data_IF_585709587326
#
_entry.id   IF_585709587326
#
_cell.length_a   1.000
_cell.length_b   1.000
_cell.length_c   1.000
_cell.angle_alpha   90.00
_cell.angle_beta   90.00
_cell.angle_gamma   90.00
#
_symmetry.space_group_name_H-M   'P 1'
#
loop_
_entity.id
_entity.type
_entity.pdbx_description
1 polymer ?
#
# COMPACT_ATOMS: atom_id res chain seq x y z
N UNK A 1 -25.79 19.02 -54.10
CA UNK A 1 -25.96 19.54 -52.21
C UNK A 1 -26.05 17.35 -51.92
N UNK A 2 -26.73 17.12 -52.44
CA UNK A 2 -27.04 15.35 -51.95
C UNK A 2 -25.99 14.55 -51.36
N UNK A 3 -24.43 14.57 -52.35
CA UNK A 3 -23.33 14.01 -51.32
C UNK A 3 -23.15 14.53 -50.25
N UNK A 4 -23.18 16.02 -49.85
CA UNK A 4 -22.63 16.43 -48.68
C UNK A 4 -23.73 16.23 -47.15
N UNK A 5 -25.40 16.00 -48.03
CA UNK A 5 -26.01 15.36 -47.02
C UNK A 5 -25.73 13.53 -47.14
N UNK A 6 -25.19 12.90 -47.85
CA UNK A 6 -25.01 11.58 -47.37
C UNK A 6 -23.64 11.98 -46.77
N UNK A 7 -22.49 12.40 -46.58
CA UNK A 7 -21.34 12.21 -45.91
C UNK A 7 -21.94 12.49 -44.78
N UNK A 8 -22.82 13.76 -44.30
CA UNK A 8 -23.52 13.76 -43.06
C UNK A 8 -23.75 12.58 -42.19
N UNK A 9 -24.48 11.82 -43.01
CA UNK A 9 -25.45 10.91 -42.45
C UNK A 9 -24.44 9.75 -41.89
N UNK A 10 -23.49 9.12 -43.52
CA UNK A 10 -22.62 8.26 -43.13
C UNK A 10 -21.83 9.06 -41.64
N UNK A 11 -21.41 10.06 -41.52
CA UNK A 11 -20.72 10.49 -40.51
C UNK A 11 -21.45 10.20 -38.96
N UNK A 12 -22.77 10.97 -39.04
CA UNK A 12 -23.63 10.74 -37.66
C UNK A 12 -24.02 9.22 -36.98
N UNK A 13 -24.12 8.71 -38.50
CA UNK A 13 -24.49 6.94 -37.61
C UNK A 13 -22.81 6.14 -37.38
N UNK A 14 -21.49 6.42 -37.93
CA UNK A 14 -20.39 6.08 -37.57
C UNK A 14 -20.45 6.28 -36.50
N UNK A 15 -20.88 7.58 -35.78
CA UNK A 15 -19.86 7.99 -34.89
C UNK A 15 -21.07 7.71 -33.47
N UNK A 16 -22.43 7.47 -33.73
CA UNK A 16 -23.44 6.44 -33.13
C UNK A 16 -22.99 5.25 -32.43
N UNK A 17 -22.56 4.75 -33.68
CA UNK A 17 -22.22 3.30 -33.44
C UNK A 17 -20.91 2.78 -32.61
N UNK A 18 -20.00 4.03 -32.85
CA UNK A 18 -18.74 4.04 -31.97
C UNK A 18 -19.19 4.51 -30.68
N UNK A 19 -20.05 5.50 -30.09
CA UNK A 19 -20.20 6.26 -29.09
C UNK A 19 -21.25 4.80 -28.42
N UNK A 20 -22.13 4.01 -28.88
CA UNK A 20 -22.83 3.00 -28.18
C UNK A 20 -21.92 1.41 -28.01
N UNK A 21 -20.92 1.52 -28.76
CA UNK A 21 -19.87 0.19 -28.79
C UNK A 21 -19.05 0.95 -27.32
N UNK A 22 -18.86 2.27 -27.01
CA UNK A 22 -17.75 2.37 -26.04
C UNK A 22 -18.89 2.63 -24.91
N UNK A 23 -19.89 2.79 -24.65
CA UNK A 23 -20.98 2.32 -23.42
C UNK A 23 -20.58 1.32 -23.04
N UNK A 24 -21.23 0.44 -24.46
CA UNK A 24 -21.47 -0.88 -24.02
C UNK A 24 -20.10 -1.73 -23.33
N UNK A 25 -19.25 -1.33 -24.02
CA UNK A 25 -17.83 -1.73 -23.73
C UNK A 25 -17.62 -1.04 -22.06
N UNK A 26 -18.06 0.03 -21.87
CA UNK A 26 -17.71 0.46 -20.26
C UNK A 26 -19.18 0.11 -19.30
N UNK A 27 -20.22 -0.59 -19.55
CA UNK A 27 -21.29 -1.19 -18.99
C UNK A 27 -20.45 -2.94 -18.51
N UNK A 28 -20.30 -3.73 -19.46
CA UNK A 28 -19.18 -4.94 -19.33
C UNK A 28 -18.28 -4.69 -18.39
N UNK A 29 -17.38 -3.70 -18.20
CA UNK A 29 -16.17 -3.35 -17.88
C UNK A 29 -16.40 -3.21 -16.06
N UNK A 30 -17.38 -2.45 -16.03
CA UNK A 30 -18.10 -1.49 -15.07
C UNK A 30 -18.84 -2.31 -14.40
N UNK A 31 -19.78 -2.89 -14.72
CA UNK A 31 -21.27 -3.62 -14.45
C UNK A 31 -21.18 -5.30 -14.41
N UNK A 32 -20.84 -5.50 -15.45
CA UNK A 32 -20.72 -7.07 -15.81
C UNK A 32 -19.91 -8.28 -15.28
N UNK A 33 -18.48 -7.45 -15.82
CA UNK A 33 -17.20 -8.07 -15.62
C UNK A 33 -17.42 -8.39 -13.60
N UNK A 34 -17.01 -7.23 -13.25
CA UNK A 34 -17.36 -7.09 -11.01
C UNK A 34 -18.46 -8.30 -11.00
N UNK A 35 -19.66 -8.32 -11.15
CA UNK A 35 -20.84 -9.29 -10.85
C UNK A 35 -20.47 -10.51 -11.08
N UNK A 36 -20.07 -11.09 -12.59
CA UNK A 36 -20.07 -12.16 -12.58
C UNK A 36 -18.46 -12.75 -12.08
N UNK A 37 -17.37 -11.94 -11.79
CA UNK A 37 -16.31 -12.57 -10.49
C UNK A 37 -16.84 -12.83 -9.04
N UNK A 38 -17.59 -11.47 -9.08
CA UNK A 38 -18.67 -11.76 -7.49
C UNK A 38 -19.12 -12.71 -6.95
N UNK A 39 -20.15 -13.43 -8.27
CA UNK A 39 -20.78 -14.89 -8.01
C UNK A 39 -19.60 -15.83 -8.05
N UNK A 40 -18.69 -15.96 -9.15
CA UNK A 40 -17.88 -16.79 -9.04
C UNK A 40 -17.38 -17.32 -7.90
N UNK A 41 -16.74 -16.12 -7.11
CA UNK A 41 -16.32 -16.29 -5.87
C UNK A 41 -16.74 -16.55 -4.79
N UNK A 42 -18.48 -16.46 -4.66
CA UNK A 42 -19.14 -16.88 -4.02
C UNK A 42 -19.99 -18.18 -4.16
N UNK A 43 -19.96 -19.09 -5.47
CA UNK A 43 -20.01 -20.39 -6.02
C UNK A 43 -18.50 -20.94 -5.34
N UNK A 44 -17.80 -20.99 -5.10
CA UNK A 44 -16.46 -21.32 -4.99
C UNK A 44 -16.71 -21.03 -2.96
N UNK A 45 -17.40 -20.84 -2.38
CA UNK A 45 -17.57 -20.37 -1.09
C UNK A 45 -16.60 -19.46 -0.37
N UNK A 46 -16.10 -18.62 -0.92
CA UNK A 46 -15.34 -17.50 -0.68
C UNK A 46 -16.41 -16.10 -0.64
N UNK A 47 -16.64 -16.06 0.93
CA UNK A 47 -17.56 -15.19 1.88
C UNK A 47 -16.53 -13.79 1.79
N UNK A 48 -17.52 -13.01 2.26
CA UNK A 48 -16.84 -11.47 2.36
C UNK A 48 -17.92 -10.25 2.35
N UNK A 49 -17.90 -8.95 2.95
CA UNK A 49 -18.30 -8.10 3.20
C UNK A 49 -18.90 -7.63 1.30
N UNK A 50 -20.37 -7.71 1.32
CA UNK A 50 -21.59 -7.54 0.16
C UNK A 50 -20.51 -6.25 -0.76
N UNK A 51 -20.04 -6.22 -2.03
CA UNK A 51 -19.68 -5.00 -2.66
C UNK A 51 -20.65 -3.84 -3.08
N UNK A 52 -20.25 -2.46 -2.90
CA UNK A 52 -21.65 -1.77 -3.79
C UNK A 52 -21.01 -0.88 -4.69
N UNK A 53 -21.54 -1.03 -5.83
CA UNK A 53 -20.80 -0.36 -6.77
C UNK A 53 -21.56 1.22 -6.99
N UNK A 54 -20.27 1.88 -7.31
CA UNK A 54 -18.87 1.38 -7.98
C UNK A 54 -17.93 1.78 -7.14
N UNK A 55 -17.74 2.07 -5.97
CA UNK A 55 -16.77 1.88 -5.10
C UNK A 55 -16.31 0.69 -4.62
N UNK A 56 -16.95 -0.48 -4.62
CA UNK A 56 -16.99 -1.73 -3.78
C UNK A 56 -17.13 -1.38 -2.58
N UNK A 57 -15.98 -1.65 -1.23
CA UNK A 57 -16.39 -1.87 0.39
C UNK A 57 -15.17 -0.21 0.65
N UNK A 58 -14.92 0.54 -0.27
CA UNK A 58 -13.96 2.00 0.16
C UNK A 58 -15.15 2.80 0.81
N UNK A 59 -16.48 2.87 0.62
CA UNK A 59 -17.06 3.70 1.59
C UNK A 59 -17.17 3.00 2.99
N UNK A 60 -17.41 1.78 3.21
CA UNK A 60 -17.31 0.99 4.62
C UNK A 60 -15.98 1.23 5.52
N UNK A 61 -14.49 1.11 4.50
CA UNK A 61 -13.84 1.36 5.09
C UNK A 61 -13.48 2.67 5.20
N UNK A 62 -13.41 3.18 4.88
CA UNK A 62 -13.60 4.97 5.31
C UNK A 62 -14.19 5.49 5.88
N UNK A 63 -15.63 4.79 6.49
CA UNK A 63 -16.34 4.70 7.46
C UNK A 63 -16.04 4.25 8.81
N UNK A 64 -15.07 3.03 8.43
CA UNK A 64 -14.88 1.92 9.73
C UNK A 64 -13.80 3.53 10.13
N UNK A 65 -12.81 3.72 9.51
CA UNK A 65 -11.79 4.71 10.07
C UNK A 65 -11.96 5.72 11.06
N UNK A 66 -13.16 6.32 10.31
CA UNK A 66 -13.79 8.22 10.56
C UNK A 66 -14.59 7.27 12.36
N UNK A 67 -14.94 6.12 12.37
CA UNK A 67 -15.68 6.10 13.41
C UNK A 67 -14.95 5.36 14.34
N UNK A 68 -13.74 4.84 14.38
CA UNK A 68 -12.42 4.71 15.10
C UNK A 68 -11.73 6.05 15.96
N UNK A 69 -11.60 6.62 14.79
CA UNK A 69 -11.06 8.34 15.36
C UNK A 69 -11.97 8.97 16.39
N UNK A 70 -12.90 9.33 16.25
CA UNK A 70 -14.54 9.66 16.94
C UNK A 70 -14.05 9.18 18.14
N UNK A 71 -14.69 7.71 18.22
CA UNK A 71 -14.65 6.73 19.48
C UNK A 71 -12.96 7.27 20.35
N UNK A 72 -11.45 7.42 20.02
CA UNK A 72 -10.63 7.52 20.47
C UNK A 72 -10.48 9.30 21.21
N UNK A 73 -11.43 9.76 20.45
CA UNK A 73 -11.74 11.36 21.20
C UNK A 73 -12.50 11.59 21.89
N UNK A 74 -13.50 10.52 22.01
CA UNK A 74 -15.04 10.31 22.88
C UNK A 74 -14.44 9.86 24.21
N UNK A 75 -13.10 9.46 24.72
CA UNK A 75 -12.51 8.91 25.48
C UNK A 75 -11.93 9.84 26.42
N UNK A 76 -12.08 11.49 26.65
CA UNK A 76 -11.34 12.46 26.74
C UNK A 76 -12.62 12.87 28.44
N UNK A 77 -12.86 11.65 28.64
CA UNK A 77 -13.30 12.28 29.77
C UNK A 77 -12.51 11.61 31.07
N UNK A 78 -11.97 12.48 31.85
CA UNK A 78 -10.74 11.66 32.94
C UNK A 78 -9.76 10.87 33.15
N UNK A 79 -8.54 11.59 33.17
CA UNK A 79 -7.56 11.53 33.76
C UNK A 79 -7.49 9.84 34.38
N UNK A 80 -6.81 8.84 33.52
CA UNK A 80 -5.83 7.90 34.14
C UNK A 80 -4.82 7.79 33.45
N UNK A 81 -3.72 8.29 34.51
CA UNK A 81 -2.61 8.57 34.10
C UNK A 81 -2.04 6.56 34.29
N UNK A 82 -2.40 5.57 33.77
CA UNK A 82 -2.23 4.28 33.43
C UNK A 82 -0.84 4.36 32.04
N UNK A 83 0.40 3.61 32.20
CA UNK A 83 0.86 3.64 30.85
C UNK A 83 0.18 3.08 29.78
N UNK A 84 0.54 3.41 28.62
CA UNK A 84 -0.38 2.49 27.47
C UNK A 84 0.27 1.63 27.21
N UNK A 85 -0.85 0.59 28.03
CA UNK A 85 -1.02 -0.83 27.71
C UNK A 85 -0.49 -1.51 26.71
N UNK A 86 1.12 -1.86 26.22
CA UNK A 86 1.16 -2.45 24.75
C UNK A 86 0.74 -3.03 24.42
N UNK A 87 -0.64 -2.78 23.93
CA UNK A 87 -1.63 -4.08 23.64
C UNK A 87 -0.67 -4.60 22.30
N UNK A 88 -0.72 -6.02 21.86
CA UNK A 88 0.38 -6.13 20.99
C UNK A 88 -0.80 -6.38 19.48
N UNK A 89 -2.26 -6.52 19.58
CA UNK A 89 -3.20 -6.25 18.62
C UNK A 89 -3.02 -4.77 17.92
N UNK A 90 -2.26 -4.56 16.96
CA UNK A 90 -1.85 -3.77 16.36
C UNK A 90 -2.61 -3.52 15.36
N UNK A 91 -3.77 -4.86 14.61
CA UNK A 91 -4.16 -5.20 13.51
C UNK A 91 -5.14 -4.40 13.36
N UNK A 92 -5.93 -4.60 14.94
CA UNK A 92 -7.63 -3.91 14.86
C UNK A 92 -7.25 -2.30 15.00
N UNK A 93 -5.92 -1.74 15.39
CA UNK A 93 -5.96 -0.07 15.74
C UNK A 93 -5.44 0.33 14.15
N UNK A 94 -4.92 -0.32 13.15
CA UNK A 94 -4.06 0.24 11.91
C UNK A 94 -5.12 -0.34 10.69
N UNK A 95 -5.81 -1.37 11.27
CA UNK A 95 -7.16 -1.85 10.13
C UNK A 95 -8.00 -2.06 10.60
N UNK A 96 -8.76 -1.02 11.18
CA UNK A 96 -10.02 -1.21 11.84
C UNK A 96 -11.18 -2.19 11.20
N UNK A 97 -11.32 -2.10 9.66
CA UNK A 97 -12.18 -2.57 8.58
C UNK A 97 -11.85 -4.19 8.69
N UNK A 98 -10.20 -4.44 8.43
CA UNK A 98 -10.17 -5.75 8.36
C UNK A 98 -10.35 -6.73 9.72
N UNK A 99 -9.94 -5.99 10.51
CA UNK A 99 -10.63 -6.78 12.08
C UNK A 99 -12.29 -7.09 12.04
N UNK A 100 -12.89 -5.93 11.61
CA UNK A 100 -14.20 -6.14 11.61
C UNK A 100 -14.71 -7.30 10.71
N UNK A 101 -14.51 -6.44 9.31
CA UNK A 101 -14.75 -8.54 8.76
C UNK A 101 -13.91 -9.34 8.96
N UNK A 102 -12.88 -9.69 9.44
CA UNK A 102 -12.54 -11.20 9.77
C UNK A 102 -12.93 -11.90 10.98
N UNK A 103 -13.63 -10.69 12.09
CA UNK A 103 -15.08 -11.31 12.90
C UNK A 103 -15.88 -12.10 12.01
N UNK A 104 -16.76 -11.05 11.21
CA UNK A 104 -17.84 -11.23 10.60
C UNK A 104 -17.72 -12.76 9.47
N UNK A 105 -16.72 -12.63 8.82
CA UNK A 105 -16.84 -13.33 7.47
C UNK A 105 -15.28 -14.35 7.67
N UNK A 106 -14.80 -14.57 8.60
CA UNK A 106 -13.31 -15.41 9.21
C UNK A 106 -12.26 -15.06 8.49
N UNK A 107 -10.78 -15.92 8.92
CA UNK A 107 -9.55 -15.99 8.38
C UNK A 107 -9.48 -15.65 7.05
N UNK A 108 -10.30 -16.18 5.85
CA UNK A 108 -10.42 -16.05 4.88
C UNK A 108 -11.46 -15.44 4.22
N UNK A 109 -11.72 -14.31 3.41
CA UNK A 109 -12.58 -13.30 2.91
C UNK A 109 -11.97 -12.88 1.49
N UNK A 110 -13.53 -12.65 0.94
CA UNK A 110 -12.86 -11.64 -0.14
C UNK A 110 -13.95 -10.41 -0.19
N UNK A 111 -12.82 -9.32 -1.02
CA UNK A 111 -13.76 -7.99 -0.35
C UNK A 111 -13.36 -7.14 -2.08
N UNK A 112 -13.83 -5.66 -2.54
CA UNK A 112 -13.69 -5.26 -3.51
C UNK A 112 -13.07 -4.11 -2.94
N UNK A 113 -12.30 -3.30 -3.67
CA UNK A 113 -12.09 -1.85 -4.34
C UNK A 113 -12.38 -1.65 -5.28
N UNK A 114 -13.25 -0.51 -5.50
CA UNK A 114 -13.85 -0.50 -6.65
C UNK A 114 -14.45 -1.68 -7.22
N UNK A 115 -13.98 -1.84 -8.69
CA UNK A 115 -14.86 -2.75 -9.75
C UNK A 115 -13.62 -4.14 -9.27
N UNK A 116 -12.82 -4.18 -8.58
CA UNK A 116 -11.51 -5.11 -8.31
C UNK A 116 -11.37 -6.00 -7.43
N UNK A 117 -11.72 -7.58 -7.34
CA UNK A 117 -11.87 -8.41 -6.12
C UNK A 117 -10.23 -8.28 -5.58
N UNK A 118 -10.61 -8.55 -4.26
CA UNK A 118 -9.52 -8.60 -3.30
C UNK A 118 -9.54 -9.81 -2.32
N UNK A 119 -8.54 -10.86 -2.52
CA UNK A 119 -8.59 -11.60 -1.49
C UNK A 119 -7.78 -11.49 0.35
N UNK A 120 -8.87 -11.57 1.10
CA UNK A 120 -7.84 -11.25 2.25
C UNK A 120 -7.84 -13.23 3.04
N UNK A 121 -6.12 -13.06 3.64
CA UNK A 121 -5.86 -14.30 4.14
C UNK A 121 -5.11 -14.34 5.40
N UNK A 122 -5.75 -14.48 6.69
CA UNK A 122 -5.14 -14.46 7.67
C UNK A 122 -4.98 -15.35 8.39
N UNK A 123 -5.55 -17.07 7.52
CA UNK A 123 -4.77 -18.16 7.95
C UNK A 123 -3.13 -18.91 7.44
N UNK A 124 -2.79 -19.07 8.39
CA UNK A 124 -1.40 -19.12 8.49
C UNK A 124 -1.14 -20.82 7.59
N UNK A 125 -2.13 -21.97 7.81
CA UNK A 125 -1.56 -22.75 7.14
C UNK A 125 -2.32 -22.95 5.29
N UNK A 126 -3.41 -21.63 5.32
CA UNK A 126 -3.39 -21.96 3.64
C UNK A 126 -2.80 -20.67 2.95
N UNK A 127 -2.01 -19.80 4.26
CA UNK A 127 -0.62 -19.07 3.42
C UNK A 127 0.60 -20.04 3.35
N UNK A 128 0.96 -21.15 4.28
CA UNK A 128 1.93 -22.32 3.87
C UNK A 128 1.66 -22.69 2.90
N UNK A 129 0.53 -23.72 2.45
CA UNK A 129 0.08 -24.17 1.23
C UNK A 129 0.44 -23.31 0.27
N UNK A 130 -0.43 -21.98 0.28
CA UNK A 130 0.16 -21.11 -1.10
C UNK A 130 1.85 -21.02 -1.42
N UNK A 131 2.35 -20.78 -0.43
CA UNK A 131 3.76 -20.47 -0.35
C UNK A 131 4.67 -21.57 -1.01
N UNK A 132 3.94 -22.65 -0.67
CA UNK A 132 4.62 -23.46 -1.17
C UNK A 132 4.26 -24.43 -2.49
N UNK A 133 3.18 -24.03 -2.26
CA UNK A 133 2.41 -25.66 -3.52
C UNK A 133 2.70 -24.65 -4.95
N UNK A 134 2.75 -23.28 -4.76
CA UNK A 134 2.53 -22.51 -6.12
C UNK A 134 3.78 -21.31 -5.92
N UNK A 135 5.24 -21.85 -7.00
CA UNK A 135 6.37 -21.68 -7.21
C UNK A 135 6.34 -19.82 -7.49
N UNK A 136 6.49 -19.08 -6.36
CA UNK A 136 5.99 -17.53 -6.49
C UNK A 136 6.47 -16.51 -8.29
N UNK A 137 6.80 -17.32 -9.49
CA UNK A 137 6.89 -16.89 -10.21
C UNK A 137 5.87 -16.89 -11.11
N UNK A 138 4.45 -17.74 -11.05
CA UNK A 138 3.24 -18.19 -11.35
C UNK A 138 2.16 -17.18 -10.99
N UNK A 139 2.01 -16.29 -9.30
CA UNK A 139 1.20 -15.85 -9.40
C UNK A 139 1.74 -14.07 -9.87
N UNK A 140 2.05 -13.38 -10.25
CA UNK A 140 2.63 -12.26 -10.75
C UNK A 140 2.07 -11.23 -9.83
N UNK A 141 2.49 -10.06 -10.17
CA UNK A 141 1.86 -9.03 -9.45
C UNK A 141 0.72 -8.64 -9.87
N UNK A 142 -0.11 -8.14 -9.18
CA UNK A 142 -1.78 -8.06 -10.18
C UNK A 142 -1.24 -7.05 -11.09
N UNK A 143 -1.95 -6.53 -11.98
CA UNK A 143 -2.40 -5.89 -13.08
C UNK A 143 -2.88 -4.48 -12.50
N UNK A 144 -3.21 -4.21 -11.27
CA UNK A 144 -3.77 -3.03 -10.49
C UNK A 144 -2.20 -2.17 -10.47
N UNK A 145 -1.49 -3.18 -9.93
CA UNK A 145 -0.60 -2.71 -9.06
C UNK A 145 0.22 -2.17 -10.31
N UNK A 146 1.09 -2.95 -11.43
CA UNK A 146 1.98 -2.65 -12.45
C UNK A 146 1.45 -0.80 -12.99
N UNK A 147 0.12 -1.27 -13.62
CA UNK A 147 -0.71 0.23 -14.33
C UNK A 147 -0.17 1.81 -12.94
N UNK A 148 -1.02 1.48 -12.21
CA UNK A 148 -0.89 2.59 -10.96
C UNK A 148 0.47 2.94 -10.69
N UNK A 149 1.28 1.99 -10.48
CA UNK A 149 2.73 2.30 -9.36
C UNK A 149 3.53 2.55 -10.85
N UNK A 150 3.86 2.67 -11.85
CA UNK A 150 4.51 2.07 -12.80
C UNK A 150 5.23 3.64 -13.03
N UNK A 151 4.23 4.78 -13.28
CA UNK A 151 4.96 6.43 -13.25
C UNK A 151 6.17 6.81 -11.93
N UNK A 152 5.56 5.92 -10.79
CA UNK A 152 6.30 6.27 -10.08
C UNK A 152 7.78 5.38 -9.73
N UNK A 153 7.43 4.26 -10.09
CA UNK A 153 8.56 3.05 -9.74
C UNK A 153 9.19 2.28 -10.74
N UNK A 154 8.87 2.44 -12.55
CA UNK A 154 9.09 2.07 -13.74
C UNK A 154 9.34 1.34 -13.59
N UNK A 155 10.06 0.50 -14.22
CA UNK A 155 10.92 -0.76 -14.33
C UNK A 155 12.08 -1.10 -12.93
N UNK A 156 11.71 -0.44 -11.62
CA UNK A 156 11.99 -0.85 -10.88
C UNK A 156 12.04 -2.17 -9.54
N UNK A 157 13.19 -2.53 -9.42
CA UNK A 157 12.96 -4.16 -8.42
C UNK A 157 11.76 -4.23 -7.66
N UNK A 158 10.71 -3.48 -7.46
CA UNK A 158 9.45 -3.37 -6.82
C UNK A 158 8.27 -4.26 -7.78
N UNK A 159 8.21 -3.78 -9.41
CA UNK A 159 7.93 -3.88 -10.66
C UNK A 159 8.44 -4.57 -11.01
N UNK A 160 9.72 -5.55 -11.59
CA UNK A 160 9.87 -5.99 -12.26
C UNK A 160 9.69 -8.04 -11.62
N UNK A 161 9.36 -8.69 -12.29
CA UNK A 161 8.89 -10.32 -12.11
C UNK A 161 9.88 -11.27 -12.90
N UNK A 162 9.71 -12.66 -12.26
CA UNK A 162 10.38 -13.37 -13.11
C UNK A 162 11.81 -13.30 -12.80
N UNK A 163 12.79 -13.49 -14.30
CA UNK A 163 14.11 -13.75 -13.89
C UNK A 163 14.41 -12.24 -13.99
N UNK A 164 14.29 -11.60 -14.41
CA UNK A 164 14.71 -9.92 -14.26
C UNK A 164 14.94 -9.72 -12.78
N UNK A 165 13.89 -9.83 -11.64
CA UNK A 165 13.52 -9.66 -10.46
C UNK A 165 14.17 -10.39 -9.79
N UNK A 166 14.92 -11.50 -10.42
CA UNK A 166 15.43 -12.76 -9.24
C UNK A 166 17.51 -12.08 -9.63
N UNK A 167 17.76 -11.50 -10.91
CA UNK A 167 18.56 -11.13 -11.24
C UNK A 167 19.48 -9.62 -10.61
N UNK A 168 18.58 -8.91 -10.57
CA UNK A 168 18.20 -7.75 -9.97
C UNK A 168 18.28 -7.40 -8.03
N UNK A 169 17.59 -8.30 -7.33
CA UNK A 169 17.66 -9.16 -6.10
C UNK A 169 19.02 -9.44 -5.95
N UNK A 170 19.43 -10.21 -6.58
CA UNK A 170 20.83 -11.08 -6.78
C UNK A 170 22.13 -9.79 -6.45
N UNK A 171 21.88 -9.28 -7.34
CA UNK A 171 22.83 -7.41 -7.56
C UNK A 171 22.88 -6.81 -6.57
N UNK A 172 21.77 -6.75 -5.75
CA UNK A 172 21.28 -5.89 -4.10
C UNK A 172 21.56 -6.78 -3.05
N UNK A 173 20.98 -8.26 -3.09
CA UNK A 173 21.23 -8.68 -1.85
C UNK A 173 22.73 -8.17 -1.24
N UNK A 174 24.27 -8.69 -1.76
CA UNK A 174 24.97 -8.01 -1.20
C UNK A 174 24.70 -6.65 -0.03
N UNK A 175 24.42 -5.79 -0.42
CA UNK A 175 24.25 -4.47 0.11
C UNK A 175 23.59 -4.59 1.33
N UNK A 176 23.19 -5.81 1.52
CA UNK A 176 22.37 -6.30 2.71
C UNK A 176 23.23 -7.21 3.92
N UNK A 177 24.20 -7.65 3.64
CA UNK A 177 25.08 -8.17 4.59
C UNK A 177 25.53 -7.74 5.83
N UNK A 178 25.44 -8.90 6.66
CA UNK A 178 25.88 -8.53 8.07
C UNK A 178 26.90 -7.28 8.08
N UNK A 179 28.21 -7.40 7.18
CA UNK A 179 28.71 -6.75 7.44
C UNK A 179 28.45 -5.16 6.94
N UNK A 180 27.85 -5.12 6.10
CA UNK A 180 27.12 -4.02 5.41
C UNK A 180 26.09 -3.28 6.36
N UNK A 181 25.35 -3.78 7.00
CA UNK A 181 24.52 -3.52 8.19
C UNK A 181 24.98 -2.97 9.21
N UNK A 182 26.20 -3.54 9.73
CA UNK A 182 26.84 -3.04 10.57
C UNK A 182 27.07 -1.64 10.70
N UNK A 183 28.01 -1.42 9.37
CA UNK A 183 28.08 -0.07 9.03
C UNK A 183 27.04 0.74 8.81
N UNK A 184 25.98 0.79 8.12
CA UNK A 184 24.79 1.08 8.41
C UNK A 184 24.20 1.22 9.45
N UNK A 185 24.08 0.52 10.28
CA UNK A 185 23.76 0.77 12.14
C UNK A 185 24.49 2.01 12.53
N UNK A 186 25.75 1.79 12.15
CA UNK A 186 27.05 2.85 12.68
C UNK A 186 26.59 4.00 12.46
N UNK A 187 25.89 4.59 11.39
CA UNK A 187 25.72 5.79 10.31
C UNK A 187 24.25 5.97 10.87
N UNK A 188 23.37 5.26 11.31
CA UNK A 188 22.25 5.62 12.09
C UNK A 188 22.27 5.85 13.86
N UNK A 189 23.10 5.87 14.01
CA UNK A 189 23.66 5.60 15.53
C UNK A 189 23.74 7.49 15.64
N UNK A 190 24.98 7.74 14.90
CA UNK A 190 25.56 8.53 13.98
C UNK A 190 23.99 10.20 14.20
N UNK A 191 23.42 9.45 13.06
CA UNK A 191 22.61 10.86 12.77
C UNK A 191 21.73 10.57 14.01
N UNK A 192 21.31 9.88 14.18
CA UNK A 192 20.15 10.29 16.15
C UNK A 192 20.68 10.58 17.10
N UNK A 193 22.41 10.21 17.31
CA UNK A 193 22.76 11.24 18.30
C UNK A 193 23.10 12.71 18.11
N UNK A 194 22.98 12.87 16.84
CA UNK A 194 22.82 14.11 16.13
C UNK A 194 21.96 14.94 16.13
N UNK A 195 21.04 14.92 15.85
CA UNK A 195 19.61 14.61 15.91
C UNK A 195 19.11 14.83 17.30
N UNK A 196 19.32 13.97 18.48
CA UNK A 196 18.96 14.41 20.04
C UNK A 196 19.87 15.96 20.31
N UNK A 197 21.23 15.79 20.17
CA UNK A 197 21.79 17.10 20.29
C UNK A 197 21.29 18.12 20.15
N UNK A 198 20.71 18.22 18.72
CA UNK A 198 20.06 19.68 18.44
C UNK A 198 19.15 19.73 18.82
N UNK A 199 17.96 18.49 18.86
CA UNK A 199 17.10 18.83 19.93
C UNK A 199 17.36 19.46 21.37
N UNK A 200 18.13 19.43 21.69
CA UNK A 200 18.84 19.65 23.09
C UNK A 200 19.08 21.15 22.88
N UNK A 201 19.72 21.25 22.11
CA UNK A 201 20.24 23.05 21.86
C UNK A 201 18.82 24.02 21.63
N UNK A 202 18.28 23.33 20.98
CA UNK A 202 16.91 23.85 20.64
C UNK A 202 15.95 24.29 21.54
N UNK A 203 15.86 23.38 22.43
CA UNK A 203 15.16 23.19 23.69
C UNK A 203 15.60 24.16 25.07
N UNK A 204 17.08 24.56 24.75
CA UNK A 204 17.98 25.34 26.01
C UNK A 204 18.28 26.35 24.92
N UNK A 205 17.53 27.85 25.28
CA UNK A 205 17.94 29.26 24.38
C UNK A 205 19.41 29.38 24.27
N UNK A 206 19.92 29.46 25.63
CA UNK A 206 21.44 29.12 26.57
C UNK A 206 22.30 28.34 25.75
N UNK A 207 22.23 27.33 25.15
CA UNK A 207 23.14 26.33 24.69
C UNK A 207 23.80 26.48 23.30
N UNK A 208 23.72 28.00 23.21
CA UNK A 208 24.50 28.34 21.49
C UNK A 208 25.51 28.15 21.43
N UNK A 209 26.73 27.97 22.73
CA UNK A 209 27.95 27.60 22.86
C UNK A 209 28.15 26.19 22.21
N UNK A 210 27.52 25.18 22.34
CA UNK A 210 27.78 24.04 22.09
C UNK A 210 27.61 24.01 20.60
N UNK A 211 27.15 25.00 20.00
CA UNK A 211 26.96 23.88 18.51
C UNK A 211 28.26 23.86 17.61
N UNK A 212 29.44 24.69 17.85
CA UNK A 212 30.51 24.35 17.31
C UNK A 212 31.46 23.51 17.89
N UNK A 213 31.04 23.07 19.20
CA UNK A 213 32.00 21.94 19.79
C UNK A 213 31.25 20.45 18.96
N UNK A 214 29.85 20.56 18.94
CA UNK A 214 29.05 19.04 18.07
C UNK A 214 29.49 19.44 16.22
N UNK A 215 29.68 20.83 15.95
CA UNK A 215 30.35 20.71 14.74
C UNK A 215 31.79 19.61 14.26
N UNK A 216 32.43 20.46 15.44
CA UNK A 216 34.22 19.63 15.32
C UNK A 216 33.30 17.84 15.79
N UNK A 217 32.77 17.49 16.22
CA UNK A 217 32.53 15.99 16.58
C UNK A 217 32.42 15.60 15.92
N UNK A 218 31.28 15.73 14.61
CA UNK A 218 30.82 15.37 13.17
C UNK A 218 31.33 15.57 11.76
N UNK A 219 32.59 16.38 11.91
CA UNK A 219 33.40 16.52 10.97
C UNK A 219 33.89 16.01 10.32
N UNK A 220 33.63 14.59 9.51
CA UNK A 220 34.67 13.51 9.02
C UNK A 220 35.92 14.25 8.23
N UNK A 221 35.83 14.98 7.82
CA UNK A 221 37.06 15.66 6.34
C UNK A 221 38.13 16.03 7.23
N UNK A 222 38.37 16.29 8.98
CA UNK A 222 39.77 16.80 9.65
C UNK A 222 40.70 15.26 9.69
N UNK A 223 40.03 14.19 9.90
CA UNK A 223 41.17 13.47 10.66
C UNK A 223 42.10 12.68 9.16
N UNK A 224 41.98 13.08 8.10
CA UNK A 224 42.64 13.01 7.27
C UNK A 224 43.90 14.01 6.50
N UNK A 225 44.05 14.83 7.38
CA UNK A 225 45.41 16.17 7.14
C UNK A 225 46.52 16.42 7.79
N UNK A 226 46.31 15.01 8.71
CA UNK A 226 48.02 15.02 9.42
C UNK A 226 47.94 13.60 9.52
N UNK A 227 49.31 13.16 8.48
CA UNK A 227 50.56 12.81 8.75
C UNK A 227 51.65 12.95 7.36
#
# INVERSE_FOLDING_TARGET
MEIQLFLFKVFFTTSVVLFLFAVWKVIDRCWVQPLRAYRKLRKNGLKGPTPVFPLGNLGEMKKSVMNKRTSSSSSSSAASKGSPSVTHDIHSTVFPFFAQWQKLHGKVFAYWLGVEPFLYIADPEFLKQMSTGVVGKSWGKPTVFKNDREPMFGSGLLMIEGDEWAHHRHILTPAFSPANLKVSLSYLNAMISAQKDLLFICRNKHALFLVESILIRYNPWKSNISN
#
